data_IF_784005492266
#
_entry.id   IF_784005492266
#
_cell.length_a   1.000
_cell.length_b   1.000
_cell.length_c   1.000
_cell.angle_alpha   90.00
_cell.angle_beta   90.00
_cell.angle_gamma   90.00
#
_symmetry.space_group_name_H-M   'P 1'
#
loop_
_entity.id
_entity.type
_entity.pdbx_description
1 polymer ?
#
# COMPACT_ATOMS: atom_id res chain seq x y z
N UNK A 1 3.64 20.90 -8.37
CA UNK A 1 3.44 20.20 -9.52
C UNK A 1 2.17 19.52 -9.15
N UNK A 2 1.96 18.51 -8.46
CA UNK A 2 0.59 17.66 -7.84
C UNK A 2 -0.06 18.33 -7.16
N UNK A 3 -0.30 19.19 -6.37
CA UNK A 3 -1.36 19.83 -5.85
C UNK A 3 -1.97 20.45 -6.60
N UNK A 4 -1.17 21.18 -7.51
CA UNK A 4 -2.55 21.77 -8.22
C UNK A 4 -3.15 21.07 -8.98
N UNK A 5 -2.97 19.84 -9.44
CA UNK A 5 -3.56 18.70 -10.14
C UNK A 5 -4.35 18.33 -9.49
N UNK A 6 -4.71 18.23 -8.24
CA UNK A 6 -5.77 17.71 -7.45
C UNK A 6 -6.61 18.67 -6.27
N UNK A 7 -6.52 19.94 -6.64
CA UNK A 7 -7.03 20.81 -5.91
C UNK A 7 -8.36 20.92 -5.59
N UNK A 8 -8.87 20.74 -6.86
CA UNK A 8 -10.21 20.56 -7.01
C UNK A 8 -11.14 19.52 -7.14
N UNK A 9 -10.55 18.84 -6.71
CA UNK A 9 -10.38 16.61 -5.82
C UNK A 9 -11.31 16.63 -4.74
N UNK A 10 -11.99 15.80 -4.86
CA UNK A 10 -12.85 15.54 -3.30
C UNK A 10 -12.29 14.66 -2.52
N UNK A 11 -11.49 13.47 -3.80
CA UNK A 11 -11.55 12.23 -3.47
C UNK A 11 -9.72 12.46 -4.38
N UNK A 12 -8.63 11.90 -3.37
CA UNK A 12 -7.76 11.22 -4.31
C UNK A 12 -7.39 9.60 -4.14
N UNK A 13 -6.70 9.26 -5.14
CA UNK A 13 -6.70 7.43 -5.23
C UNK A 13 -4.99 7.43 -6.08
N UNK A 14 -4.45 6.58 -5.48
CA UNK A 14 -3.37 6.20 -5.72
C UNK A 14 -3.59 4.64 -6.39
N UNK A 15 -2.99 4.41 -7.77
CA UNK A 15 -3.30 3.60 -8.51
C UNK A 15 -2.20 3.53 -9.36
N UNK A 16 -1.71 1.69 -9.22
CA UNK A 16 -1.05 1.52 -9.85
C UNK A 16 -0.94 1.51 -11.09
N UNK A 17 -0.09 1.30 -12.64
CA UNK A 17 -0.47 1.33 -13.57
C UNK A 17 -0.46 -0.31 -14.22
N UNK A 18 -0.28 -1.05 -13.39
CA UNK A 18 -0.04 -3.21 -13.59
C UNK A 18 -2.10 -3.10 -13.04
N UNK A 19 -2.56 -2.22 -12.26
CA UNK A 19 -3.95 -2.71 -12.55
C UNK A 19 -5.26 -2.75 -13.14
N UNK A 20 -5.62 -3.54 -13.33
CA UNK A 20 -6.77 -3.82 -14.37
C UNK A 20 -8.06 -4.01 -13.54
N UNK A 21 -8.94 -2.62 -14.18
CA UNK A 21 -10.53 -3.03 -13.89
C UNK A 21 -11.07 -3.76 -14.08
N UNK A 22 -11.61 -5.18 -13.88
CA UNK A 22 -12.58 -5.84 -14.77
C UNK A 22 -14.11 -5.92 -14.48
N UNK A 23 -14.37 -5.32 -13.29
CA UNK A 23 -15.76 -5.08 -13.25
C UNK A 23 -16.23 -3.65 -12.65
N UNK A 24 -17.05 -3.43 -12.47
CA UNK A 24 -17.94 -1.96 -12.07
C UNK A 24 -17.46 -2.12 -10.68
N UNK A 25 -16.57 -0.46 -10.44
CA UNK A 25 -16.56 -0.52 -8.82
C UNK A 25 -17.46 0.46 -8.44
N UNK A 26 -18.01 -0.29 -7.60
CA UNK A 26 -19.58 0.39 -6.84
C UNK A 26 -19.02 0.85 -5.58
N UNK A 27 -18.19 2.27 -4.94
CA UNK A 27 -17.68 2.16 -3.50
C UNK A 27 -18.13 3.73 -3.50
N UNK A 28 -19.24 3.91 -2.31
CA UNK A 28 -19.99 5.22 -1.86
C UNK A 28 -18.93 5.77 -0.69
N UNK A 29 -17.96 6.52 -1.27
CA UNK A 29 -17.24 7.50 -1.05
C UNK A 29 -17.38 8.56 0.30
N UNK A 30 -18.96 8.36 0.35
CA UNK A 30 -19.64 9.71 2.04
C UNK A 30 -18.78 9.53 2.73
N UNK A 31 -18.63 8.42 3.93
CA UNK A 31 -18.06 7.77 4.56
C UNK A 31 -16.63 7.62 5.01
N UNK A 32 -15.89 6.87 3.96
CA UNK A 32 -14.61 7.09 3.87
C UNK A 32 -13.74 8.37 4.06
N UNK A 33 -13.09 8.30 5.02
CA UNK A 33 -11.77 9.47 5.06
C UNK A 33 -10.50 8.63 4.72
N UNK A 34 -10.04 7.47 4.54
CA UNK A 34 -8.97 6.98 3.93
C UNK A 34 -9.51 5.23 3.31
N UNK A 35 -9.25 4.91 2.86
CA UNK A 35 -9.15 3.40 2.30
C UNK A 35 -7.33 3.02 2.22
N UNK A 36 -7.23 1.82 1.97
CA UNK A 36 -6.74 0.73 1.97
C UNK A 36 -7.27 -1.04 0.92
N UNK A 37 -6.31 -1.52 0.62
CA UNK A 37 -6.95 -2.42 0.00
C UNK A 37 -6.08 -3.84 1.10
N UNK A 38 -6.61 -4.63 1.17
CA UNK A 38 -6.09 -5.38 2.00
C UNK A 38 -5.15 -6.53 1.50
N UNK A 39 -4.29 -6.64 1.70
CA UNK A 39 -2.90 -7.64 1.32
C UNK A 39 -3.30 -8.87 1.23
N UNK A 40 -3.53 -9.54 -0.16
CA UNK A 40 -3.95 -10.98 -0.42
C UNK A 40 -2.92 -12.04 0.25
N UNK A 41 -2.27 -11.98 0.55
CA UNK A 41 -1.52 -12.99 1.04
C UNK A 41 -1.93 -13.37 2.04
N UNK A 42 -2.74 -12.59 2.95
CA UNK A 42 -3.30 -13.31 4.52
C UNK A 42 -4.34 -14.71 3.86
N UNK A 43 -4.62 -14.80 2.48
CA UNK A 43 -5.23 -15.79 2.24
C UNK A 43 -4.33 -17.20 2.06
N UNK A 44 -3.11 -16.93 2.33
CA UNK A 44 -2.00 -18.03 1.63
C UNK A 44 -1.82 -18.40 3.43
N UNK A 45 -1.14 -17.05 4.23
CA UNK A 45 -0.48 -17.81 5.20
C UNK A 45 -1.25 -16.91 6.73
N UNK A 46 -2.22 -17.32 7.68
CA UNK A 46 -2.72 -16.56 8.58
C UNK A 46 -1.60 -16.13 9.25
N UNK A 47 -1.78 -14.33 9.81
CA UNK A 47 -1.50 -13.23 10.16
C UNK A 47 -0.64 -13.01 9.04
N UNK A 48 -0.24 -12.94 7.92
CA UNK A 48 0.73 -12.47 7.21
C UNK A 48 0.66 -10.91 7.25
N UNK A 49 1.58 -10.77 7.92
CA UNK A 49 1.84 -9.06 8.36
C UNK A 49 3.14 -8.87 8.33
N UNK A 50 3.72 -8.80 6.63
CA UNK A 50 5.07 -8.62 5.99
C UNK A 50 5.81 -6.91 6.73
N UNK A 51 5.75 -6.67 8.13
CA UNK A 51 6.27 -5.48 8.49
C UNK A 51 7.81 -4.89 8.71
N UNK A 52 7.74 -3.63 8.73
CA UNK A 52 9.28 -3.27 8.67
C UNK A 52 9.29 -3.22 10.28
N UNK A 53 10.40 -4.64 10.84
CA UNK A 53 10.77 -4.40 12.54
C UNK A 53 12.10 -4.05 12.53
N UNK A 54 12.91 -3.43 11.61
CA UNK A 54 14.08 -2.64 11.70
C UNK A 54 13.67 -1.19 13.05
N UNK A 55 14.19 -1.08 14.31
CA UNK A 55 13.22 -0.04 15.15
C UNK A 55 14.50 1.27 15.20
N UNK A 56 15.30 1.11 13.82
CA UNK A 56 15.70 2.44 13.53
C UNK A 56 15.19 3.06 12.11
N UNK A 57 13.85 2.54 11.71
CA UNK A 57 12.77 3.05 10.64
C UNK A 57 11.85 3.92 11.34
N UNK A 58 11.69 5.08 10.70
CA UNK A 58 9.90 5.11 11.02
C UNK A 58 8.75 5.09 10.74
N UNK A 59 9.24 3.23 9.81
CA UNK A 59 8.28 2.78 9.40
C UNK A 59 7.65 1.39 10.31
N UNK A 60 8.82 1.29 11.64
CA UNK A 60 8.88 0.08 12.62
C UNK A 60 7.70 -0.21 12.83
N UNK A 61 7.19 -1.70 12.78
CA UNK A 61 5.53 -1.64 13.34
C UNK A 61 5.93 -2.94 13.95
N UNK A 62 5.39 -3.47 15.28
CA UNK A 62 5.24 -4.77 15.66
C UNK A 62 4.39 -6.04 15.24
N UNK A 63 4.43 -6.37 14.55
CA UNK A 63 3.45 -7.34 13.75
C UNK A 63 2.69 -8.01 14.68
N UNK A 64 2.98 -8.39 16.00
CA UNK A 64 1.91 -9.07 17.16
C UNK A 64 0.46 -7.87 16.93
N UNK A 65 0.93 -7.20 16.89
CA UNK A 65 -0.15 -5.62 17.14
C UNK A 65 -0.99 -5.59 16.01
N UNK A 66 -0.31 -6.16 14.77
CA UNK A 66 -1.56 -5.36 13.25
C UNK A 66 -2.86 -6.76 13.36
N UNK A 67 -3.47 -6.02 12.84
CA UNK A 67 -5.07 -6.58 12.61
C UNK A 67 -5.27 -7.28 11.13
N UNK A 68 -4.60 -5.89 10.54
CA UNK A 68 -4.86 -5.99 9.01
C UNK A 68 -3.41 -4.97 7.97
N UNK A 69 -2.66 -5.41 7.07
CA UNK A 69 -1.65 -5.47 6.55
C UNK A 69 -2.32 -5.70 4.57
N UNK A 70 -2.36 -3.86 4.57
CA UNK A 70 -2.55 -3.35 3.25
C UNK A 70 -1.59 -3.31 2.17
N UNK A 71 -1.95 -3.66 1.10
CA UNK A 71 -0.94 -3.35 -0.39
C UNK A 71 -0.91 -2.24 -0.65
N UNK A 72 0.17 -1.76 -1.47
CA UNK A 72 0.81 -0.35 -1.33
C UNK A 72 -0.14 -0.05 -2.79
N UNK A 73 -0.49 -0.67 -3.69
CA UNK A 73 -0.93 -0.55 -5.01
C UNK A 73 -1.99 0.15 -5.44
N UNK A 74 -2.88 0.19 -4.08
CA UNK A 74 -3.85 0.58 -4.94
C UNK A 74 -4.66 1.35 -3.39
N UNK A 75 -4.63 3.03 -2.56
CA UNK A 75 -5.37 3.37 -1.91
C UNK A 75 -5.88 4.57 -2.30
N UNK A 76 -6.55 5.51 -1.12
CA UNK A 76 -6.95 6.34 -1.65
C UNK A 76 -7.51 7.53 -0.24
N UNK A 77 -7.82 8.67 -0.20
CA UNK A 77 -8.46 9.32 1.24
C UNK A 77 -9.09 10.18 0.32
N UNK A 78 -9.94 11.47 1.13
CA UNK A 78 -10.20 12.41 1.18
C UNK A 78 -9.16 13.54 0.81
N UNK A 79 -9.23 14.35 -0.06
CA UNK A 79 -7.92 15.52 -0.49
C UNK A 79 -7.27 15.73 0.91
N UNK A 80 -7.79 16.53 1.61
CA UNK A 80 -7.34 16.81 3.12
C UNK A 80 -6.02 15.42 3.76
N UNK A 81 -7.22 14.60 3.85
CA UNK A 81 -6.27 13.11 4.62
C UNK A 81 -4.97 12.77 3.39
N UNK A 82 -5.31 12.43 2.05
CA UNK A 82 -4.45 12.12 1.37
C UNK A 82 -3.21 13.06 1.49
N UNK A 83 -3.07 14.10 1.45
CA UNK A 83 -2.08 15.52 1.22
C UNK A 83 -1.43 15.39 2.93
N UNK A 84 -2.34 15.33 3.81
CA UNK A 84 -1.54 15.15 4.96
C UNK A 84 -0.74 13.66 5.22
N UNK A 85 -1.53 12.57 4.28
CA UNK A 85 -0.95 11.25 4.47
C UNK A 85 0.46 11.49 3.77
N UNK A 86 0.44 12.06 2.73
CA UNK A 86 1.57 11.88 1.77
C UNK A 86 2.94 13.07 2.34
N UNK A 87 2.38 13.85 2.83
CA UNK A 87 3.00 14.59 3.41
C UNK A 87 4.50 13.70 4.72
N UNK A 88 3.23 13.11 5.89
CA UNK A 88 3.98 12.15 6.38
C UNK A 88 4.87 11.39 6.28
N UNK A 89 4.23 10.49 4.81
CA UNK A 89 5.20 9.77 4.47
C UNK A 89 6.40 10.17 3.97
N UNK A 90 6.49 11.25 3.51
CA UNK A 90 7.69 12.07 2.72
C UNK A 90 8.69 12.22 3.68
N UNK A 91 8.23 13.23 5.04
CA UNK A 91 8.89 13.54 5.96
C UNK A 91 9.80 11.56 6.78
N UNK A 92 8.78 10.71 6.87
CA UNK A 92 9.37 9.63 7.37
C UNK A 92 10.18 8.90 6.17
N UNK A 93 10.17 9.12 4.90
CA UNK A 93 11.25 8.14 4.02
C UNK A 93 12.59 9.18 4.19
N UNK A 94 12.38 10.37 4.37
CA UNK A 94 13.88 11.29 4.28
C UNK A 94 14.12 11.54 5.56
N UNK A 95 13.66 11.10 6.55
CA UNK A 95 14.06 10.74 7.69
C UNK A 95 15.06 9.27 7.68
N UNK A 96 14.37 8.18 7.36
CA UNK A 96 14.83 7.13 7.22
C UNK A 96 16.32 7.02 6.19
N UNK A 97 16.22 7.60 4.90
CA UNK A 97 17.37 8.14 4.55
C UNK A 97 18.42 8.52 4.76
N UNK A 98 18.23 9.34 5.95
CA UNK A 98 19.27 10.36 6.47
C UNK A 98 20.13 9.49 7.68
N UNK A 99 18.84 8.58 7.89
CA UNK A 99 19.31 7.18 8.93
C UNK A 99 20.40 6.10 7.99
N UNK A 100 20.55 6.24 6.74
CA UNK A 100 20.58 5.38 5.85
C UNK A 100 19.83 3.85 6.22
N UNK A 101 18.65 4.52 6.38
CA UNK A 101 17.57 3.04 6.45
C UNK A 101 16.93 3.05 5.29
N UNK A 102 16.63 1.93 4.98
CA UNK A 102 15.47 1.56 3.45
C UNK A 102 14.49 0.54 4.23
N UNK A 103 13.35 1.59 4.29
CA UNK A 103 12.58 0.25 5.65
C UNK A 103 11.96 -1.07 4.45
N UNK A 104 11.66 -2.38 4.62
CA UNK A 104 11.72 -3.79 4.32
C UNK A 104 10.91 -3.99 2.64
N UNK A 105 9.99 -3.12 2.52
CA UNK A 105 8.64 -3.18 1.57
C UNK A 105 8.81 -1.13 1.09
N UNK A 106 9.98 -0.77 1.13
CA UNK A 106 9.98 0.81 0.84
C UNK A 106 8.48 1.71 1.41
N UNK A 107 8.19 2.44 0.26
CA UNK A 107 6.99 3.13 0.70
C UNK A 107 5.48 2.11 1.30
N UNK A 108 5.42 0.59 0.93
CA UNK A 108 4.17 -0.18 1.41
C UNK A 108 4.57 0.00 2.98
N UNK A 109 5.64 -0.11 3.47
CA UNK A 109 6.11 -0.48 4.99
C UNK A 109 5.74 1.23 5.36
N UNK A 110 6.06 2.48 4.98
CA UNK A 110 5.52 3.60 5.51
C UNK A 110 3.79 3.94 5.56
N UNK A 111 3.40 2.96 4.27
CA UNK A 111 1.89 3.53 4.49
C UNK A 111 1.44 2.51 5.34
N UNK A 112 1.34 1.22 5.65
CA UNK A 112 1.10 0.08 6.77
C UNK A 112 1.40 1.11 8.08
N UNK A 113 2.42 1.69 8.42
CA UNK A 113 3.12 2.35 9.59
C UNK A 113 1.68 3.54 9.81
N UNK A 114 1.86 4.67 9.06
CA UNK A 114 0.58 5.47 8.79
C UNK A 114 -0.76 4.99 9.10
N UNK A 115 -1.01 3.71 8.41
CA UNK A 115 -2.79 3.10 8.63
C UNK A 115 -2.53 2.31 9.90
N UNK A 116 -1.32 1.90 10.48
CA UNK A 116 -1.71 1.69 11.68
C UNK A 116 -1.93 2.31 12.73
N UNK A 117 -1.26 3.46 12.95
CA UNK A 117 -1.13 4.73 13.37
C UNK A 117 -3.03 5.67 13.58
N UNK A 118 -3.01 5.34 12.06
CA UNK A 118 -4.44 6.18 11.82
C UNK A 118 -5.78 5.21 12.10
N UNK A 119 -5.76 3.85 12.34
CA UNK A 119 -6.40 2.81 11.92
C UNK A 119 -7.96 3.14 12.33
N UNK A 120 -8.61 3.70 13.26
CA UNK A 120 -9.93 4.27 13.58
C UNK A 120 -10.39 5.36 12.04
N UNK A 121 -9.33 5.50 11.01
CA UNK A 121 -9.99 6.29 10.23
C UNK A 121 -9.74 5.32 8.70
N UNK A 122 -9.57 4.16 9.05
CA UNK A 122 -8.91 3.67 7.56
C UNK A 122 -10.17 2.59 7.55
N UNK A 123 -10.60 2.45 6.04
CA UNK A 123 -11.50 1.59 5.74
C UNK A 123 -10.65 0.57 4.83
N UNK A 124 -11.25 -0.97 5.45
CA UNK A 124 -10.13 -1.68 4.59
C UNK A 124 -10.85 -2.65 3.57
N UNK A 125 -10.77 -2.04 2.09
CA UNK A 125 -11.19 -2.55 0.68
C UNK A 125 -11.04 -4.18 1.20
N UNK A 126 -11.81 -5.49 0.73
CA UNK A 126 -11.53 -6.53 0.41
C UNK A 126 -10.11 -6.56 -0.86
N UNK A 127 -9.08 -8.15 -0.88
CA UNK A 127 -8.90 -8.11 -1.67
C UNK A 127 -9.37 -8.31 -2.90
N UNK A 128 -10.35 -8.22 -3.31
CA UNK A 128 -11.10 -8.58 -4.76
C UNK A 128 -11.11 -7.00 -5.23
N UNK A 129 -10.29 -5.96 -4.85
CA UNK A 129 -9.58 -4.74 -5.39
C UNK A 129 -8.41 -4.52 -5.50
N UNK A 130 -7.58 -5.86 -5.06
CA UNK A 130 -6.24 -5.38 -5.38
C UNK A 130 -6.12 -7.34 -5.73
N UNK A 131 -6.38 -7.91 -7.03
CA UNK A 131 -6.85 -9.36 -6.72
C UNK A 131 -5.36 -10.14 -7.71
N UNK A 132 -4.69 -10.58 -7.24
CA UNK A 132 -3.62 -11.21 -8.06
C UNK A 132 -3.81 -12.21 -9.29
N UNK A 133 -3.00 -11.72 -10.43
CA UNK A 133 -3.85 -12.75 -11.55
C UNK A 133 -3.89 -13.85 -11.92
N UNK A 134 -2.52 -14.68 -10.96
CA UNK A 134 -2.59 -15.94 -11.70
C UNK A 134 -2.55 -16.27 -9.83
N UNK A 135 -3.44 -16.25 -9.29
CA UNK A 135 -4.03 -16.54 -7.71
C UNK A 135 -5.08 -16.96 -7.94
N UNK A 136 -5.74 -17.62 -7.43
CA UNK A 136 -7.35 -18.50 -6.95
C UNK A 136 -7.58 -18.31 -5.41
N UNK A 137 -8.36 -17.01 -5.30
CA UNK A 137 -8.71 -16.44 -4.05
C UNK A 137 -10.26 -16.59 -3.66
N UNK A 138 -10.94 -16.87 -2.40
CA UNK A 138 -12.24 -16.95 -1.95
C UNK A 138 -13.05 -15.44 -1.99
N UNK A 139 -13.07 -14.91 -2.95
CA UNK A 139 -13.02 -13.18 -3.12
C UNK A 139 -13.42 -13.31 -4.56
N UNK A 140 -14.60 -12.42 -5.09
CA UNK A 140 -14.29 -11.67 -6.58
C UNK A 140 -13.37 -11.30 -7.01
N UNK A 141 -13.09 -11.39 -8.02
CA UNK A 141 -12.13 -10.19 -8.97
C UNK A 141 -12.68 -9.13 -9.53
N UNK A 142 -12.60 -7.72 -8.84
CA UNK A 142 -13.14 -6.80 -9.40
C UNK A 142 -11.97 -5.67 -9.72
N UNK A 143 -10.75 -5.63 -9.20
CA UNK A 143 -9.50 -5.05 -9.85
C UNK A 143 -8.30 -6.29 -9.87
N UNK A 144 -7.61 -6.22 -10.94
CA UNK A 144 -7.03 -7.33 -10.83
C UNK A 144 -5.40 -6.55 -11.27
N UNK A 145 -4.62 -7.11 -10.03
CA UNK A 145 -3.15 -7.09 -10.06
C UNK A 145 -2.37 -7.97 -11.26
N UNK A 146 -1.97 -7.21 -12.52
CA UNK A 146 -1.50 -7.62 -13.08
C UNK A 146 0.43 -8.49 -12.85
N UNK A 147 0.63 -9.64 -13.26
CA UNK A 147 1.65 -10.48 -12.87
C UNK A 147 2.53 -9.92 -13.81
N UNK A 148 4.03 -9.29 -13.11
CA UNK A 148 4.96 -8.62 -13.92
C UNK A 148 5.82 -9.54 -14.92
N UNK A 149 5.82 -9.29 -16.02
CA UNK A 149 6.28 -10.11 -16.70
C UNK A 149 7.55 -10.04 -16.64
N UNK A 150 8.42 -10.47 -15.90
CA UNK A 150 10.27 -9.91 -15.19
C UNK A 150 11.13 -10.00 -16.43
N UNK A 151 10.69 -10.60 -17.77
CA UNK A 151 11.56 -10.74 -19.01
C UNK A 151 10.83 -9.59 -19.69
N UNK A 152 10.28 -8.46 -19.24
CA UNK A 152 9.22 -7.89 -20.67
C UNK A 152 9.99 -6.27 -19.42
N UNK A 153 10.42 -6.27 -18.05
CA UNK A 153 10.92 -5.55 -17.30
C UNK A 153 11.65 -5.83 -16.30
N UNK A 154 12.94 -5.47 -17.08
CA UNK A 154 14.27 -6.19 -16.53
C UNK A 154 14.69 -4.97 -15.02
N UNK A 155 14.71 -5.76 -13.91
CA UNK A 155 14.74 -5.14 -12.72
C UNK A 155 15.99 -4.28 -13.50
N UNK A 156 15.78 -2.90 -12.52
CA UNK A 156 17.10 -1.70 -12.84
C UNK A 156 18.48 -2.67 -11.81
N UNK A 157 19.67 -2.67 -12.82
CA UNK A 157 20.68 -3.54 -12.09
C UNK A 157 21.03 -2.30 -11.06
N UNK A 158 20.56 -2.43 -9.64
CA UNK A 158 20.78 -1.13 -8.82
C UNK A 158 20.20 -1.46 -7.47
N UNK A 159 18.73 -1.83 -7.53
CA UNK A 159 17.81 -2.05 -6.90
C UNK A 159 18.39 -3.78 -5.53
N UNK A 160 18.98 -3.27 -4.53
CA UNK A 160 19.52 -3.62 -3.45
C UNK A 160 19.24 -5.40 -3.55
N UNK A 161 20.39 -6.04 -3.54
CA UNK A 161 20.65 -7.73 -3.44
C UNK A 161 20.60 -7.64 -2.07
N UNK A 162 19.69 -6.74 -0.80
CA UNK A 162 19.77 -7.55 0.52
C UNK A 162 18.41 -7.70 1.20
N UNK A 163 17.32 -8.20 -0.26
CA UNK A 163 16.29 -9.02 0.29
C UNK A 163 16.42 -10.64 0.47
N UNK A 164 17.18 -11.34 -0.26
CA UNK A 164 17.59 -12.65 -0.20
C UNK A 164 17.92 -13.04 0.74
N UNK A 165 17.25 -13.06 2.37
CA UNK A 165 17.69 -14.07 3.23
C UNK A 165 16.83 -14.32 4.20
N UNK A 166 15.24 -14.66 4.15
CA UNK A 166 14.50 -15.07 5.66
C UNK A 166 13.50 -16.37 4.33
#
# INVERSE_FOLDING_TARGET
>A
AAYEKIKDSDIVIYFDVDLEVVREVNLDFSNIDIFGVQHPGIYREVNFFPVETNVKSTACLNPLNLYTYHQGCLWGAKKNEFLKLNDTLIENVNEDLKNNVIAAWHDESHLNKYFYDNRQKITTLSSSFCYPENWNLPCEKIIIHKDKNMKEYPRFEGANQNGKNH
#
